data_IF_440699211017
#
_entry.id   IF_440699211017
#
_cell.length_a   1.000
_cell.length_b   1.000
_cell.length_c   1.000
_cell.angle_alpha   90.00
_cell.angle_beta   90.00
_cell.angle_gamma   90.00
#
_symmetry.space_group_name_H-M   'P 1'
#
loop_
_entity.id
_entity.type
_entity.pdbx_description
1 polymer ?
#
# COMPACT_ATOMS: atom_id res chain seq x y z
N UNK A 1 12.71 -9.71 -8.64
CA UNK A 1 12.70 -10.08 -7.12
C UNK A 1 12.29 -11.81 -7.04
N UNK A 2 12.78 -12.28 -6.04
CA UNK A 2 11.83 -13.78 -5.89
C UNK A 2 11.86 -14.25 -4.33
N UNK A 3 10.58 -13.64 -4.34
CA UNK A 3 10.24 -13.37 -2.43
C UNK A 3 8.87 -13.88 -2.33
N UNK A 4 8.79 -14.77 -1.14
CA UNK A 4 7.38 -15.40 -0.57
C UNK A 4 6.88 -14.12 0.29
N UNK A 5 6.42 -13.18 -0.57
CA UNK A 5 5.98 -11.90 0.56
C UNK A 5 4.34 -12.61 1.30
N UNK A 6 4.65 -11.87 2.87
CA UNK A 6 3.42 -11.64 3.91
C UNK A 6 2.77 -10.86 3.72
N UNK A 7 2.05 -10.65 3.42
CA UNK A 7 0.70 -9.26 3.63
C UNK A 7 0.07 -9.21 5.11
N UNK A 8 0.73 -8.20 5.83
CA UNK A 8 0.08 -7.82 6.88
C UNK A 8 -1.19 -6.45 6.76
N UNK A 9 -1.91 -6.79 7.80
CA UNK A 9 -2.58 -5.60 7.50
C UNK A 9 -3.08 -5.11 9.05
N UNK A 10 -3.11 -3.69 9.57
CA UNK A 10 -3.47 -3.36 10.72
C UNK A 10 -4.32 -2.35 10.81
N UNK A 11 -4.27 -1.76 12.31
CA UNK A 11 -4.73 -0.03 12.20
C UNK A 11 -4.16 0.72 13.21
N UNK A 12 -3.97 2.03 12.95
CA UNK A 12 -3.32 2.49 13.58
C UNK A 12 -3.52 4.50 13.44
N UNK A 13 -4.01 4.47 14.74
CA UNK A 13 -4.32 6.29 15.45
C UNK A 13 -3.48 7.25 15.64
N UNK A 14 -1.98 6.89 15.82
CA UNK A 14 -0.98 7.22 16.41
C UNK A 14 -0.52 8.37 15.33
N UNK A 15 0.56 8.91 15.89
CA UNK A 15 1.42 10.04 15.04
C UNK A 15 2.00 9.07 13.94
N UNK A 16 2.34 9.48 12.73
CA UNK A 16 3.47 8.48 11.49
C UNK A 16 4.52 9.75 12.01
N UNK A 17 5.47 8.79 12.53
CA UNK A 17 7.26 9.48 12.44
C UNK A 17 7.84 8.50 11.44
N UNK A 18 7.96 8.73 10.57
CA UNK A 18 9.29 8.15 9.01
C UNK A 18 10.34 8.51 9.52
N UNK A 19 11.36 7.46 9.18
CA UNK A 19 12.91 7.94 9.44
C UNK A 19 13.27 8.20 8.17
N UNK A 20 13.59 9.32 8.21
CA UNK A 20 13.97 10.33 6.69
C UNK A 20 15.02 9.43 5.49
N UNK A 21 15.85 8.54 6.19
CA UNK A 21 17.18 7.55 5.75
C UNK A 21 16.60 6.53 5.08
N UNK A 22 15.31 6.24 5.36
CA UNK A 22 14.40 5.11 4.83
C UNK A 22 13.02 5.41 3.95
N UNK A 23 12.47 6.58 4.58
CA UNK A 23 11.26 7.05 3.63
C UNK A 23 11.34 8.36 3.76
N UNK A 24 11.14 9.41 2.36
CA UNK A 24 10.99 10.47 2.24
C UNK A 24 9.41 10.83 2.41
N UNK A 25 8.20 10.73 2.38
CA UNK A 25 7.15 11.02 2.69
C UNK A 25 6.63 10.05 2.48
N UNK A 26 5.32 10.22 2.87
CA UNK A 26 3.90 9.12 3.81
C UNK A 26 2.66 10.07 3.29
N UNK A 27 1.36 9.69 2.60
CA UNK A 27 0.28 10.06 2.41
C UNK A 27 -0.68 8.71 3.28
N UNK A 28 -1.96 9.27 3.90
CA UNK A 28 -2.79 8.34 4.35
C UNK A 28 -4.14 8.74 2.87
N UNK A 29 -4.43 7.64 2.61
CA UNK A 29 -5.67 7.61 1.24
C UNK A 29 -6.52 6.73 1.40
N UNK A 30 -7.34 6.80 0.84
CA UNK A 30 -8.79 6.21 0.62
C UNK A 30 -8.67 4.63 -0.18
N UNK A 31 -8.91 3.30 0.42
CA UNK A 31 -8.58 1.94 -0.65
C UNK A 31 -8.64 2.52 -2.27
N UNK A 32 -10.27 2.77 -1.84
CA UNK A 32 -11.07 2.81 -3.59
C UNK A 32 -9.82 3.71 -4.52
N UNK A 33 -9.64 4.83 -3.77
CA UNK A 33 -9.00 5.95 -4.51
C UNK A 33 -7.39 5.64 -4.84
N UNK A 34 -6.54 4.94 -3.61
CA UNK A 34 -5.35 4.20 -3.92
C UNK A 34 -5.30 2.91 -4.63
N UNK A 35 -6.57 2.07 -5.07
CA UNK A 35 -6.72 1.51 -6.15
C UNK A 35 -6.86 1.74 -7.53
N UNK A 36 -7.17 3.25 -7.72
CA UNK A 36 -7.48 4.14 -9.03
C UNK A 36 -6.25 4.43 -9.08
N UNK A 37 -5.70 4.98 -8.16
CA UNK A 37 -4.29 5.69 -8.57
C UNK A 37 -2.66 5.06 -9.24
N UNK A 38 -3.36 3.59 -8.54
CA UNK A 38 -1.99 2.47 -8.84
C UNK A 38 -2.66 2.07 -10.54
N UNK A 39 -3.59 1.87 -11.25
CA UNK A 39 -4.08 1.93 -12.28
C UNK A 39 -3.55 3.06 -13.23
N UNK A 40 -4.09 4.38 -12.66
CA UNK A 40 -3.85 5.22 -13.36
C UNK A 40 -2.15 5.94 -13.69
N UNK A 41 -1.91 5.52 -12.51
CA UNK A 41 -0.05 5.95 -12.26
C UNK A 41 0.52 4.72 -11.90
N UNK A 42 0.57 3.67 -12.78
CA UNK A 42 1.45 2.02 -11.61
C UNK A 42 2.97 3.05 -12.03
N UNK A 43 3.78 3.84 -12.58
CA UNK A 43 4.88 3.75 -12.82
C UNK A 43 5.28 4.28 -11.50
N UNK A 44 5.06 5.13 -10.59
CA UNK A 44 4.84 5.50 -9.52
C UNK A 44 5.03 4.72 -8.15
N UNK A 45 4.42 3.51 -8.46
CA UNK A 45 4.26 2.22 -7.48
C UNK A 45 5.34 1.29 -7.73
N UNK A 46 5.99 0.29 -6.74
CA UNK A 46 6.71 -0.71 -6.85
C UNK A 46 5.93 -1.73 -7.56
N UNK A 47 6.18 -2.53 -8.12
CA UNK A 47 5.85 -3.97 -9.22
C UNK A 47 5.04 -4.81 -8.10
N UNK A 48 5.58 -5.26 -7.07
CA UNK A 48 5.13 -6.09 -5.42
C UNK A 48 3.78 -5.34 -5.27
N UNK A 49 3.98 -3.50 -4.82
CA UNK A 49 2.75 -3.51 -4.90
C UNK A 49 1.55 -3.82 -5.75
N UNK A 50 1.72 -3.27 -6.76
CA UNK A 50 0.86 -3.50 -7.87
C UNK A 50 0.00 -4.92 -8.16
N UNK A 51 1.11 -5.74 -7.89
CA UNK A 51 0.66 -7.26 -7.69
C UNK A 51 -0.19 -7.59 -6.64
N UNK A 52 -0.10 -7.17 -5.42
CA UNK A 52 -0.78 -7.10 -4.48
C UNK A 52 -2.22 -6.40 -4.20
N UNK A 53 -2.08 -5.53 -5.05
CA UNK A 53 -3.25 -4.69 -5.25
C UNK A 53 -4.42 -5.01 -6.83
N UNK A 54 -3.69 -6.10 -7.63
CA UNK A 54 -4.63 -7.14 -8.46
C UNK A 54 -4.80 -8.36 -7.51
N UNK A 55 -4.36 -9.14 -6.82
CA UNK A 55 -4.76 -10.12 -6.18
C UNK A 55 -5.81 -10.08 -5.08
N UNK A 56 -5.89 -8.89 -4.63
CA UNK A 56 -7.15 -8.38 -4.01
C UNK A 56 -7.38 -9.45 -2.55
N UNK A 57 -6.80 -9.68 -2.27
CA UNK A 57 -7.19 -11.09 -1.09
C UNK A 57 -6.86 -10.00 0.06
N UNK A 58 -6.51 -8.90 0.13
CA UNK A 58 -6.36 -7.98 1.39
C UNK A 58 -7.85 -7.32 1.42
N UNK A 59 -8.69 -7.43 0.40
CA UNK A 59 -9.86 -6.60 0.50
C UNK A 59 -10.87 -6.85 1.67
N UNK A 60 -10.23 -8.19 1.87
CA UNK A 60 -11.80 -8.40 3.05
C UNK A 60 -11.23 -7.91 4.42
N UNK A 61 -9.97 -7.72 4.81
CA UNK A 61 -9.60 -6.56 5.87
C UNK A 61 -9.81 -5.32 5.93
N UNK A 62 -10.10 -4.54 4.72
CA UNK A 62 -9.89 -3.02 4.47
C UNK A 62 -11.85 -2.86 4.13
N UNK A 63 -12.38 -3.02 5.21
CA UNK A 63 -14.11 -2.46 5.23
C UNK A 63 -14.01 -1.20 5.55
N UNK A 64 -14.92 -0.27 4.56
CA UNK A 64 -15.69 0.94 4.94
C UNK A 64 -16.13 0.64 6.28
#
# INVERSE_FOLDING_TARGET
ENELDQVITGEWSGEVKPNPEEAEDYKWIEWRELKRDVKENPKIYAPWFQEIMDDGRIEKWLKD
#
